data_IF_687878064385
#
_entry.id   IF_687878064385
#
_cell.length_a   1.000
_cell.length_b   1.000
_cell.length_c   1.000
_cell.angle_alpha   90.00
_cell.angle_beta   90.00
_cell.angle_gamma   90.00
#
_symmetry.space_group_name_H-M   'P 1'
#
loop_
_entity.id
_entity.type
_entity.pdbx_description
1 polymer ?
#
# COMPACT_ATOMS: atom_id res chain seq x y z
N UNK A 1 -30.31 9.67 -33.43
CA UNK A 1 -30.13 9.51 -32.18
C UNK A 1 -31.14 9.15 -31.17
N UNK A 2 -31.01 8.23 -30.63
CA UNK A 2 -32.76 7.91 -29.53
C UNK A 2 -32.45 8.96 -28.44
N UNK A 3 -33.58 8.87 -27.99
CA UNK A 3 -34.13 10.34 -27.01
C UNK A 3 -33.53 9.28 -25.61
N UNK A 4 -33.00 9.88 -24.71
CA UNK A 4 -32.27 9.49 -23.64
C UNK A 4 -33.56 9.16 -22.60
N UNK A 5 -34.19 8.04 -22.05
CA UNK A 5 -35.24 7.42 -21.62
C UNK A 5 -34.72 7.91 -19.97
N UNK A 6 -36.05 8.50 -19.06
CA UNK A 6 -35.66 8.71 -17.64
C UNK A 6 -34.77 7.50 -16.76
N UNK A 7 -34.96 6.11 -17.40
CA UNK A 7 -34.64 4.68 -16.88
C UNK A 7 -33.11 4.23 -17.69
N UNK A 8 -32.23 5.14 -18.49
CA UNK A 8 -31.46 4.58 -19.39
C UNK A 8 -30.17 4.45 -18.19
N UNK A 9 -29.69 5.22 -17.44
CA UNK A 9 -28.72 5.38 -17.02
C UNK A 9 -29.15 3.98 -15.46
N UNK A 10 -30.34 3.30 -15.40
CA UNK A 10 -30.16 1.93 -14.35
C UNK A 10 -30.63 1.23 -15.15
N UNK A 11 -30.84 0.68 -16.51
CA UNK A 11 -30.76 -0.02 -17.18
C UNK A 11 -29.14 -0.65 -17.14
N UNK A 12 -28.78 0.72 -17.96
CA UNK A 12 -27.37 -0.04 -18.47
C UNK A 12 -26.40 0.23 -17.22
N UNK A 13 -26.63 0.70 -15.65
CA UNK A 13 -26.15 -0.29 -14.52
C UNK A 13 -26.50 -1.57 -14.09
N UNK A 14 -27.45 -1.62 -14.43
CA UNK A 14 -27.97 -3.12 -14.30
C UNK A 14 -27.50 -4.30 -15.20
N UNK A 15 -27.13 -3.36 -16.40
CA UNK A 15 -26.30 -4.28 -17.60
C UNK A 15 -25.17 -4.60 -17.39
N UNK A 16 -24.25 -3.63 -16.24
CA UNK A 16 -22.87 -3.74 -16.18
C UNK A 16 -23.09 -4.73 -14.91
N UNK A 17 -23.86 -5.13 -14.08
CA UNK A 17 -23.94 -5.64 -12.81
C UNK A 17 -24.14 -7.24 -13.25
N UNK A 18 -25.14 -7.25 -14.26
CA UNK A 18 -25.10 -8.68 -15.06
C UNK A 18 -23.82 -9.28 -15.96
N UNK A 19 -22.84 -8.08 -15.69
CA UNK A 19 -21.46 -8.80 -16.30
C UNK A 19 -20.40 -9.22 -15.31
N UNK A 20 -21.02 -8.53 -14.43
CA UNK A 20 -19.99 -8.60 -13.27
C UNK A 20 -19.10 -7.44 -12.46
N UNK A 21 -19.59 -6.19 -12.40
CA UNK A 21 -18.56 -5.25 -12.10
C UNK A 21 -18.08 -5.40 -11.04
N UNK A 22 -16.75 -5.81 -10.96
CA UNK A 22 -15.93 -6.02 -9.40
C UNK A 22 -15.94 -5.03 -8.21
N UNK A 23 -16.37 -3.60 -8.90
CA UNK A 23 -16.30 -2.60 -7.86
C UNK A 23 -17.73 -2.75 -6.52
N UNK A 24 -18.76 -2.99 -7.01
CA UNK A 24 -19.73 -3.59 -6.31
C UNK A 24 -19.55 -4.62 -5.45
N UNK A 25 -18.53 -5.64 -5.39
CA UNK A 25 -18.27 -6.80 -4.45
C UNK A 25 -17.22 -5.94 -3.55
N UNK A 26 -16.36 -5.12 -3.94
CA UNK A 26 -15.93 -3.86 -3.19
C UNK A 26 -16.45 -2.98 -2.37
N UNK A 27 -17.56 -2.52 -3.23
CA UNK A 27 -18.83 -1.67 -1.96
C UNK A 27 -19.21 -2.18 -1.06
N UNK A 28 -19.72 -3.70 -1.39
CA UNK A 28 -21.00 -4.40 -0.73
C UNK A 28 -19.59 -4.98 0.71
N UNK A 29 -18.47 -5.56 0.19
CA UNK A 29 -17.42 -5.90 1.12
C UNK A 29 -16.82 -5.10 2.31
N UNK A 30 -16.29 -3.89 1.84
CA UNK A 30 -15.99 -2.85 2.27
C UNK A 30 -16.55 -1.88 3.79
N UNK A 31 -15.82 -1.94 4.67
CA UNK A 31 -16.84 -1.17 5.83
C UNK A 31 -16.97 0.47 5.64
N UNK A 32 -17.16 1.00 4.94
CA UNK A 32 -16.59 2.28 4.16
C UNK A 32 -16.94 3.26 5.67
N UNK A 33 -18.45 3.27 5.91
CA UNK A 33 -18.16 3.80 7.30
C UNK A 33 -17.65 4.00 8.63
N UNK A 34 -16.98 2.25 8.65
CA UNK A 34 -16.09 2.69 9.64
C UNK A 34 -14.71 3.31 9.89
N UNK A 35 -14.47 3.84 8.70
CA UNK A 35 -13.08 4.67 8.31
C UNK A 35 -13.51 6.05 8.87
N UNK A 36 -15.15 6.57 8.39
CA UNK A 36 -15.34 8.02 8.84
C UNK A 36 -14.69 8.57 10.05
N UNK A 37 -15.08 8.14 11.29
CA UNK A 37 -14.43 9.23 12.19
C UNK A 37 -12.96 9.54 12.28
N UNK A 38 -12.22 8.58 12.29
CA UNK A 38 -11.00 8.87 11.73
C UNK A 38 -10.44 9.85 11.08
N UNK A 39 -11.07 9.73 9.91
CA UNK A 39 -10.87 10.59 8.75
C UNK A 39 -11.36 12.21 8.66
N UNK A 40 -12.24 11.78 9.35
CA UNK A 40 -13.17 13.62 9.96
C UNK A 40 -12.18 13.91 10.93
N UNK A 41 -12.17 13.22 11.65
CA UNK A 41 -11.11 13.90 12.77
C UNK A 41 -9.52 14.73 12.26
N UNK A 42 -9.41 14.25 10.68
CA UNK A 42 -7.86 15.00 10.40
C UNK A 42 -8.29 15.85 9.25
N UNK A 43 -9.26 15.64 8.87
CA UNK A 43 -9.69 16.41 7.46
C UNK A 43 -10.66 17.54 7.96
N UNK A 44 -11.38 17.29 8.39
CA UNK A 44 -12.32 18.59 8.78
C UNK A 44 -11.88 19.55 9.86
N UNK A 45 -12.27 20.62 10.03
CA UNK A 45 -11.41 21.74 11.20
C UNK A 45 -12.69 21.51 12.45
N UNK A 46 -12.13 21.20 13.72
CA UNK A 46 -13.02 21.52 14.34
C UNK A 46 -14.08 22.43 14.58
N UNK A 47 -15.08 22.07 14.99
CA UNK A 47 -16.38 23.69 15.24
C UNK A 47 -15.85 24.99 16.23
N UNK A 48 -15.22 24.19 16.81
CA UNK A 48 -14.55 25.22 18.20
C UNK A 48 -13.63 26.42 17.45
N UNK A 49 -12.89 25.44 16.34
CA UNK A 49 -11.92 26.68 15.62
C UNK A 49 -12.09 27.35 14.20
N UNK A 50 -13.84 26.55 14.03
CA UNK A 50 -14.18 27.65 13.01
C UNK A 50 -14.50 29.02 13.25
N UNK A 51 -14.21 29.58 12.44
CA UNK A 51 -14.49 31.52 12.55
C UNK A 51 -15.76 32.06 11.82
N UNK A 52 -16.60 30.97 10.98
CA UNK A 52 -17.91 31.07 10.84
C UNK A 52 -18.35 29.76 10.34
N UNK A 53 -19.38 29.66 10.43
CA UNK A 53 -20.46 28.31 9.53
C UNK A 53 -20.57 28.98 8.00
N UNK A 54 -20.28 29.89 7.47
CA UNK A 54 -20.50 30.19 5.84
C UNK A 54 -19.36 29.66 5.33
N UNK A 55 -19.77 29.33 4.30
CA UNK A 55 -18.73 28.55 3.54
C UNK A 55 -19.70 27.02 2.63
N UNK A 56 -18.75 26.99 1.48
CA UNK A 56 -18.89 25.75 0.85
C UNK A 56 -18.90 24.56 1.98
N UNK A 57 -19.80 23.72 2.20
CA UNK A 57 -20.16 22.33 2.55
C UNK A 57 -19.11 22.18 2.11
N UNK A 58 -18.36 21.07 3.48
CA UNK A 58 -17.22 20.16 2.91
C UNK A 58 -17.77 18.96 2.38
N UNK A 59 -16.97 18.38 1.39
CA UNK A 59 -17.16 17.13 0.24
C UNK A 59 -17.02 15.91 1.28
N UNK A 60 -18.36 15.20 1.35
CA UNK A 60 -18.04 13.56 2.31
C UNK A 60 -16.83 12.89 2.27
N UNK A 61 -16.42 13.01 3.55
CA UNK A 61 -15.09 12.46 3.84
C UNK A 61 -14.40 10.53 2.78
N UNK A 62 -15.66 10.11 2.80
CA UNK A 62 -15.74 8.36 2.64
C UNK A 62 -15.93 8.82 0.95
N UNK A 63 -16.68 10.03 0.18
CA UNK A 63 -16.57 9.64 -0.84
C UNK A 63 -14.85 10.12 -1.63
N UNK A 64 -14.27 10.89 -1.23
CA UNK A 64 -13.16 11.71 -1.00
C UNK A 64 -11.76 9.96 -0.68
N UNK A 65 -12.18 9.22 0.31
CA UNK A 65 -11.44 8.08 0.31
C UNK A 65 -11.63 7.17 -0.36
N UNK A 66 -13.24 6.75 -1.22
CA UNK A 66 -13.09 5.99 -2.25
C UNK A 66 -12.88 6.64 -2.96
N UNK A 67 -11.94 7.17 -3.72
CA UNK A 67 -12.36 8.29 -4.75
C UNK A 67 -10.18 7.53 -4.88
N UNK A 68 -9.87 7.44 -3.18
CA UNK A 68 -8.45 7.19 -2.77
C UNK A 68 -7.70 5.83 -3.79
N UNK A 69 -9.01 5.32 -3.18
CA UNK A 69 -9.45 3.55 -3.50
C UNK A 69 -9.23 3.30 -4.49
N UNK A 70 -10.54 4.04 -5.74
CA UNK A 70 -9.95 4.03 -7.18
C UNK A 70 -8.70 4.38 -7.69
N UNK A 71 -8.26 5.26 -7.34
CA UNK A 71 -6.96 5.68 -7.89
C UNK A 71 -5.69 4.43 -7.11
N UNK A 72 -6.28 4.27 -6.24
CA UNK A 72 -4.88 2.76 -5.96
C UNK A 72 -5.19 1.53 -6.85
N UNK A 73 -6.24 1.50 -6.80
CA UNK A 73 -7.14 0.34 -7.53
C UNK A 73 -6.43 0.06 -9.21
N UNK A 74 -6.66 1.66 -9.95
CA UNK A 74 -6.42 1.35 -11.00
C UNK A 74 -4.85 2.36 -10.92
N UNK A 75 -4.49 2.37 -10.76
CA UNK A 75 -3.20 3.11 -10.56
C UNK A 75 -3.21 4.72 -11.73
N UNK A 76 -4.28 5.50 -11.25
CA UNK A 76 -4.79 6.61 -12.14
C UNK A 76 -3.58 8.13 -11.10
N UNK A 77 -3.55 8.82 -11.71
CA UNK A 77 -3.19 10.36 -11.64
C UNK A 77 -4.53 10.94 -10.88
N UNK A 78 -4.17 11.99 -10.24
CA UNK A 78 -5.65 12.70 -9.85
C UNK A 78 -5.98 13.17 -10.53
N UNK A 79 -6.21 13.94 -11.80
CA UNK A 79 -6.93 14.26 -12.93
C UNK A 79 -7.30 13.13 -13.56
N UNK A 80 -6.85 11.67 -13.77
CA UNK A 80 -7.19 10.89 -14.43
C UNK A 80 -8.33 10.48 -13.62
N UNK A 81 -8.18 10.29 -12.50
CA UNK A 81 -9.39 9.55 -11.48
C UNK A 81 -10.60 10.73 -11.34
N UNK A 82 -10.79 12.03 -11.48
CA UNK A 82 -11.65 12.94 -11.54
C UNK A 82 -12.17 12.46 -13.03
N UNK A 83 -11.21 12.50 -14.10
CA UNK A 83 -12.12 11.95 -15.55
C UNK A 83 -12.99 11.15 -15.51
N UNK A 84 -11.98 10.03 -14.66
CA UNK A 84 -12.80 8.53 -14.91
C UNK A 84 -14.25 8.62 -14.26
N UNK A 85 -14.08 9.27 -13.29
CA UNK A 85 -15.39 8.91 -12.72
C UNK A 85 -16.57 9.71 -13.42
N UNK A 86 -16.63 10.86 -13.90
CA UNK A 86 -17.21 11.70 -14.92
C UNK A 86 -17.34 10.61 -16.34
N UNK A 87 -16.40 10.25 -16.10
CA UNK A 87 -17.10 9.09 -17.66
C UNK A 87 -17.44 7.72 -17.44
N UNK A 88 -17.44 7.10 -16.36
CA UNK A 88 -17.40 5.75 -16.05
C UNK A 88 -18.77 5.76 -14.88
N UNK A 89 -19.73 5.34 -15.42
CA UNK A 89 -20.71 4.91 -15.08
C UNK A 89 -20.53 4.39 -13.52
N UNK A 90 -19.94 2.83 -13.72
CA UNK A 90 -19.64 2.37 -12.91
C UNK A 90 -18.51 2.82 -11.23
N UNK A 91 -17.91 3.81 -11.75
CA UNK A 91 -17.15 4.43 -10.71
C UNK A 91 -17.94 5.95 -10.08
N UNK A 92 -18.89 6.21 -10.74
CA UNK A 92 -19.64 7.47 -10.05
C UNK A 92 -21.02 6.40 -9.06
N UNK A 93 -21.21 5.35 -9.29
CA UNK A 93 -22.24 4.07 -8.57
C UNK A 93 -21.14 4.33 -7.77
N UNK A 94 -19.78 3.79 -7.62
CA UNK A 94 -18.86 3.02 -6.39
C UNK A 94 -18.50 4.26 -5.67
N UNK A 95 -18.68 5.47 -6.11
CA UNK A 95 -18.43 6.99 -5.33
C UNK A 95 -20.05 6.85 -4.61
N UNK A 96 -21.42 6.47 -4.72
CA UNK A 96 -22.53 6.14 -4.34
C UNK A 96 -22.88 8.11 -4.83
N UNK A 97 -22.44 8.41 -5.96
CA UNK A 97 -22.75 9.83 -6.43
C UNK A 97 -23.77 9.57 -7.80
N UNK A 98 -24.64 10.72 -7.75
CA UNK A 98 -25.46 10.44 -8.19
C UNK A 98 -25.02 11.26 -9.86
N UNK A 99 -25.16 11.09 -10.91
CA UNK A 99 -25.20 11.80 -12.57
C UNK A 99 -24.53 12.70 -12.50
N UNK A 100 -25.78 13.88 -11.42
CA UNK A 100 -25.59 15.59 -11.78
C UNK A 100 -25.08 15.59 -10.42
N UNK A 101 -24.28 15.11 -9.88
CA UNK A 101 -23.28 15.50 -8.41
C UNK A 101 -22.40 15.87 -8.73
N UNK A 102 -22.08 16.93 -7.96
CA UNK A 102 -20.73 17.35 -8.39
C UNK A 102 -19.40 16.47 -7.90
N UNK A 103 -18.53 16.50 -8.69
CA UNK A 103 -17.77 15.43 -8.42
C UNK A 103 -16.43 16.06 -7.88
N UNK A 104 -16.06 16.01 -7.19
CA UNK A 104 -14.25 16.37 -6.27
C UNK A 104 -13.13 16.43 -7.64
N UNK A 105 -12.50 17.57 -7.67
CA UNK A 105 -11.92 17.62 -8.50
C UNK A 105 -10.49 17.46 -7.81
N UNK A 106 -9.14 17.09 -8.95
CA UNK A 106 -7.53 16.46 -8.51
C UNK A 106 -7.52 17.53 -7.48
N UNK A 107 -7.70 18.74 -7.27
CA UNK A 107 -6.69 19.57 -6.57
C UNK A 107 -7.36 19.19 -5.44
N UNK A 108 -9.22 18.91 -4.95
CA UNK A 108 -9.35 18.48 -3.73
C UNK A 108 -8.59 17.19 -3.20
N UNK A 109 -8.99 16.56 -4.00
CA UNK A 109 -8.51 14.93 -4.05
C UNK A 109 -6.57 15.14 -3.07
N UNK A 110 -5.69 15.67 -4.13
CA UNK A 110 -4.67 16.13 -3.68
C UNK A 110 -4.53 16.42 -2.49
N UNK A 111 -4.98 17.44 -1.91
CA UNK A 111 -5.17 18.25 -0.39
C UNK A 111 -5.81 17.02 0.46
N UNK A 112 -6.81 16.62 0.29
CA UNK A 112 -7.20 15.21 1.09
C UNK A 112 -6.16 14.47 1.59
N UNK A 113 -5.21 13.98 0.50
CA UNK A 113 -4.28 13.06 0.39
C UNK A 113 -3.38 13.66 1.39
N UNK A 114 -2.85 14.32 1.24
CA UNK A 114 -1.78 15.08 2.03
C UNK A 114 -2.29 15.57 3.39
N UNK A 115 -3.49 15.85 4.02
CA UNK A 115 -3.81 15.91 5.10
C UNK A 115 -3.74 14.62 5.85
N UNK A 116 -4.40 13.32 5.44
CA UNK A 116 -4.05 11.94 6.03
C UNK A 116 -2.57 11.75 5.43
N UNK A 117 -1.55 11.90 4.43
CA UNK A 117 -0.45 11.32 4.66
C UNK A 117 0.14 12.29 5.66
N UNK A 118 0.29 13.60 5.83
CA UNK A 118 1.02 14.16 6.83
C UNK A 118 0.81 13.55 8.47
N UNK A 119 -0.74 13.10 8.32
CA UNK A 119 -1.21 12.45 9.86
C UNK A 119 -0.68 11.22 10.47
N UNK A 120 -0.21 10.73 9.27
CA UNK A 120 0.21 9.00 8.87
C UNK A 120 -1.20 8.40 9.46
N UNK A 121 -2.31 8.98 8.76
CA UNK A 121 -3.63 8.28 8.71
C UNK A 121 -3.82 6.79 8.48
N UNK A 122 -2.91 6.86 6.98
CA UNK A 122 -2.96 5.59 6.42
C UNK A 122 -2.57 4.31 7.16
N UNK A 123 -1.58 4.33 7.86
CA UNK A 123 -1.60 3.08 8.29
C UNK A 123 -2.77 2.88 9.37
N UNK A 124 -3.21 3.84 10.34
CA UNK A 124 -4.53 3.47 10.94
C UNK A 124 -5.46 2.92 10.25
N UNK A 125 -6.11 3.51 8.97
CA UNK A 125 -7.04 2.80 8.05
C UNK A 125 -6.63 1.45 7.74
N UNK A 126 -5.76 1.05 7.12
CA UNK A 126 -4.93 -0.31 7.07
C UNK A 126 -5.35 -1.24 7.99
N UNK A 127 -5.03 -0.70 9.04
CA UNK A 127 -4.78 -1.82 10.61
C UNK A 127 -6.66 -1.60 11.00
N UNK A 128 -7.22 -0.78 10.69
CA UNK A 128 -8.45 -0.74 10.78
C UNK A 128 -9.61 -1.90 10.07
N UNK A 129 -8.72 -1.87 8.28
CA UNK A 129 -9.09 -2.59 7.88
C UNK A 129 -8.72 -4.01 8.10
N UNK A 130 -7.38 -4.64 8.58
CA UNK A 130 -7.16 -5.77 9.07
C UNK A 130 -7.81 -6.04 10.06
N UNK A 131 -8.38 -5.33 11.04
CA UNK A 131 -9.57 -5.68 12.08
C UNK A 131 -10.69 -6.46 11.92
N UNK A 132 -11.29 -5.32 10.38
CA UNK A 132 -11.84 -5.95 9.61
C UNK A 132 -12.24 -7.64 9.06
N UNK A 133 -10.80 -7.56 8.28
CA UNK A 133 -10.63 -8.90 7.94
C UNK A 133 -10.58 -9.77 9.22
N UNK A 134 -9.87 -10.01 10.53
CA UNK A 134 -10.14 -10.50 10.95
C UNK A 134 -11.43 -10.65 11.52
N UNK A 135 -12.60 -9.69 11.95
CA UNK A 135 -13.74 -10.13 12.00
C UNK A 135 -14.65 -10.91 11.01
N UNK A 136 -14.56 -10.67 10.17
CA UNK A 136 -14.84 -11.82 8.97
C UNK A 136 -14.16 -12.61 8.79
N UNK A 137 -13.79 -13.58 10.02
CA UNK A 137 -13.00 -14.91 9.56
C UNK A 137 -11.37 -15.12 9.08
N UNK A 138 -10.91 -13.74 8.42
CA UNK A 138 -9.64 -14.12 7.68
C UNK A 138 -8.73 -13.32 8.58
N UNK A 139 -8.90 -14.06 9.91
CA UNK A 139 -7.52 -14.13 10.78
C UNK A 139 -6.32 -14.93 10.11
N UNK A 140 -5.19 -13.90 10.81
CA UNK A 140 -3.77 -14.75 10.24
C UNK A 140 -3.49 -16.17 10.59
N UNK A 141 -2.85 -17.34 9.44
CA UNK A 141 -3.20 -18.17 9.57
C UNK A 141 -1.96 -19.12 8.63
N UNK A 142 -1.46 -19.73 9.30
CA UNK A 142 0.07 -20.59 8.68
C UNK A 142 1.17 -20.45 8.44
N UNK A 143 1.30 -19.68 9.34
CA UNK A 143 2.81 -18.82 9.41
C UNK A 143 2.99 -17.36 8.82
N UNK A 144 4.05 -16.47 8.97
CA UNK A 144 3.75 -15.49 8.44
C UNK A 144 5.28 -15.22 7.33
N UNK A 145 4.93 -14.44 6.36
CA UNK A 145 5.88 -14.49 5.08
C UNK A 145 6.15 -12.82 5.22
N UNK A 146 7.82 -12.98 5.21
CA UNK A 146 8.24 -11.38 5.53
C UNK A 146 9.23 -11.38 4.11
N UNK A 147 8.69 -10.50 3.69
CA UNK A 147 9.68 -10.23 2.36
C UNK A 147 9.97 -8.72 1.80
N UNK A 148 10.57 -8.13 1.13
CA UNK A 148 10.92 -6.28 0.93
C UNK A 148 10.86 -6.63 -0.85
N UNK A 149 10.03 -5.38 -1.34
CA UNK A 149 10.18 -5.03 -2.54
C UNK A 149 10.90 -3.63 -2.68
N UNK A 150 11.62 -3.38 -3.85
CA UNK A 150 12.03 -2.10 -4.08
C UNK A 150 10.98 -1.66 -5.11
N UNK A 151 10.67 -0.28 -4.40
CA UNK A 151 9.20 0.74 -5.12
C UNK A 151 10.43 1.68 -5.88
N UNK A 152 10.37 1.90 -6.91
CA UNK A 152 11.40 2.70 -7.39
C UNK A 152 11.03 4.52 -7.56
N UNK A 153 11.65 4.94 -7.67
CA UNK A 153 11.45 6.77 -7.88
C UNK A 153 12.08 7.04 -8.85
N UNK A 154 11.41 7.99 -9.69
CA UNK A 154 12.30 8.85 -10.78
C UNK A 154 13.66 9.41 -10.49
N UNK A 155 14.64 8.43 -11.27
CA UNK A 155 15.99 8.74 -11.10
C UNK A 155 16.27 10.48 -11.07
N UNK A 156 17.30 11.22 -10.15
CA UNK A 156 18.03 12.36 -10.30
C UNK A 156 19.31 12.52 -10.51
N UNK A 157 19.59 13.42 -11.08
CA UNK A 157 21.10 13.54 -11.14
C UNK A 157 21.27 14.86 -10.31
N UNK A 158 22.32 13.93 -9.33
CA UNK A 158 22.49 15.14 -8.12
C UNK A 158 24.59 14.63 -8.32
N UNK A 159 25.34 15.69 -8.37
CA UNK A 159 26.80 15.53 -8.12
C UNK A 159 27.09 14.65 -6.65
N UNK A 160 28.41 14.61 -6.63
CA UNK A 160 29.01 13.48 -5.54
C UNK A 160 28.77 14.25 -3.86
N UNK A 161 28.92 16.00 -4.25
CA UNK A 161 29.11 16.68 -3.12
C UNK A 161 27.42 16.53 -2.67
N UNK A 162 25.93 17.02 -3.40
CA UNK A 162 25.12 17.25 -3.15
C UNK A 162 24.50 15.80 -2.66
N UNK A 163 25.37 14.69 -2.89
CA UNK A 163 25.01 13.51 -2.80
C UNK A 163 25.17 13.10 -1.26
N UNK A 164 26.16 13.71 -0.91
CA UNK A 164 26.74 13.39 0.38
C UNK A 164 26.34 14.27 1.67
N UNK A 165 26.09 15.80 1.04
CA UNK A 165 25.23 16.26 2.05
C UNK A 165 23.73 15.63 2.22
N UNK A 166 23.04 15.41 1.18
CA UNK A 166 21.89 14.90 1.26
C UNK A 166 21.93 13.17 2.32
N UNK A 167 22.40 12.32 2.12
CA UNK A 167 23.16 11.83 2.87
C UNK A 167 22.79 11.90 4.71
N UNK A 168 23.77 13.09 4.81
CA UNK A 168 23.77 13.70 5.94
C UNK A 168 23.34 14.36 6.36
N UNK A 169 21.65 14.72 5.97
CA UNK A 169 20.56 14.86 6.29
C UNK A 169 20.33 16.70 5.98
N UNK A 170 21.51 17.03 4.80
CA UNK A 170 21.67 18.54 4.90
C UNK A 170 21.18 18.77 3.55
N UNK A 171 20.41 20.32 3.14
CA UNK A 171 20.16 20.87 1.94
C UNK A 171 21.82 21.54 1.36
N UNK A 172 22.25 20.57 -0.60
CA UNK A 172 22.88 21.36 -0.84
C UNK A 172 23.14 22.85 -0.68
N UNK A 173 24.02 23.82 -0.45
CA UNK A 173 23.99 25.24 -0.59
C UNK A 173 23.08 25.84 -1.49
N UNK A 174 23.59 25.21 -2.76
CA UNK A 174 23.30 25.77 -3.94
C UNK A 174 21.48 25.40 -4.04
N UNK A 175 21.12 24.77 -3.74
CA UNK A 175 19.08 24.11 -4.00
C UNK A 175 18.82 25.43 -3.08
N UNK A 176 19.26 26.33 -2.14
CA UNK A 176 18.61 27.27 -1.27
C UNK A 176 18.52 28.56 -2.41
N UNK A 177 19.54 28.64 -3.48
CA UNK A 177 19.40 29.75 -4.50
C UNK A 177 18.72 29.22 -5.96
N UNK A 178 18.02 27.89 -5.52
CA UNK A 178 17.08 27.10 -6.83
C UNK A 178 15.68 26.65 -5.93
N UNK A 179 15.33 27.12 -5.89
CA UNK A 179 14.10 26.34 -4.76
C UNK A 179 13.00 25.99 -5.76
N UNK A 180 13.36 26.14 -7.16
CA UNK A 180 12.59 24.68 -8.16
C UNK A 180 12.55 23.55 -8.42
N UNK A 181 14.76 23.70 -8.23
CA UNK A 181 15.39 22.45 -8.21
C UNK A 181 14.74 21.54 -6.91
N UNK A 182 15.07 22.34 -5.77
CA UNK A 182 14.61 22.08 -4.43
C UNK A 182 13.48 21.30 -4.21
N UNK A 183 12.59 21.60 -5.19
CA UNK A 183 11.09 21.67 -4.85
C UNK A 183 10.97 20.14 -5.81
N UNK A 184 11.80 19.53 -6.43
CA UNK A 184 11.85 18.19 -7.24
C UNK A 184 12.71 17.29 -6.40
N UNK A 185 13.87 18.10 -6.05
CA UNK A 185 14.28 16.58 -5.27
C UNK A 185 14.28 16.05 -4.50
N UNK A 186 13.88 14.56 -4.28
CA UNK A 186 13.57 13.83 -3.47
C UNK A 186 14.65 13.43 -2.89
N UNK A 187 14.69 13.60 -0.82
CA UNK A 187 15.48 13.51 0.08
C UNK A 187 15.94 12.62 0.67
N UNK A 188 14.59 12.15 0.50
CA UNK A 188 14.35 10.86 1.28
C UNK A 188 14.71 9.49 0.89
N UNK A 189 14.53 9.54 -0.15
CA UNK A 189 15.21 8.32 -1.65
C UNK A 189 16.55 8.09 -0.91
N UNK A 190 17.02 6.77 -1.71
CA UNK A 190 18.22 6.20 -1.83
C UNK A 190 18.21 5.17 -2.39
N UNK A 191 19.56 5.32 -3.11
CA UNK A 191 20.13 3.94 -3.96
C UNK A 191 20.32 3.01 -3.52
N UNK A 192 20.20 1.69 -3.96
CA UNK A 192 20.13 0.52 -3.47
C UNK A 192 20.69 -0.69 -4.75
N UNK A 193 21.69 -1.94 -4.47
CA UNK A 193 22.23 -2.47 -5.50
C UNK A 193 21.59 -4.06 -5.13
N UNK A 194 20.43 -4.65 -6.27
CA UNK A 194 19.95 -5.88 -6.36
C UNK A 194 20.21 -6.34 -7.46
N UNK A 195 21.08 -7.52 -7.54
CA UNK A 195 21.39 -8.29 -8.54
C UNK A 195 21.93 -8.00 -9.71
N UNK A 196 23.24 -6.99 -9.17
CA UNK A 196 24.03 -6.05 -10.07
C UNK A 196 23.11 -5.03 -10.23
N UNK A 197 22.11 -4.63 -10.22
CA UNK A 197 21.23 -3.17 -11.32
C UNK A 197 21.15 -2.73 -9.71
N UNK A 198 21.84 -1.22 -10.44
CA UNK A 198 20.79 -0.21 -9.46
C UNK A 198 19.48 0.79 -9.25
N UNK A 199 18.73 0.66 -8.18
CA UNK A 199 17.22 1.47 -8.09
C UNK A 199 17.84 2.74 -7.13
N UNK A 200 16.73 3.70 -7.36
CA UNK A 200 16.88 4.71 -6.70
C UNK A 200 15.20 4.72 -5.85
N UNK A 201 15.32 4.97 -5.16
CA UNK A 201 13.79 5.19 -3.87
C UNK A 201 13.55 4.65 -2.88
N UNK A 202 12.31 3.97 -2.56
CA UNK A 202 12.00 2.86 -1.34
C UNK A 202 11.54 1.52 -1.06
N UNK A 203 11.68 0.97 0.00
CA UNK A 203 11.56 -0.17 -0.17
C UNK A 203 9.80 -0.39 0.75
N UNK A 204 9.20 -1.91 0.44
CA UNK A 204 7.89 -2.00 0.92
C UNK A 204 8.29 -3.11 1.71
N UNK A 205 8.42 -2.97 2.91
CA UNK A 205 8.84 -4.55 3.45
C UNK A 205 7.17 -4.89 4.06
N UNK A 206 6.93 -6.07 3.68
CA UNK A 206 5.60 -6.69 4.09
C UNK A 206 5.39 -8.02 5.28
N UNK A 207 4.33 -8.48 5.69
CA UNK A 207 4.23 -9.07 6.46
C UNK A 207 2.90 -9.76 5.71
N UNK A 208 3.18 -11.05 4.75
CA UNK A 208 1.91 -11.34 4.90
C UNK A 208 1.28 -12.66 5.53
N UNK A 209 0.20 -13.17 5.36
CA UNK A 209 -0.02 -14.77 6.26
C UNK A 209 0.29 -15.53 4.84
N UNK A 210 0.63 -17.10 5.27
CA UNK A 210 0.42 -18.11 4.19
C UNK A 210 -0.61 -18.58 3.93
N UNK A 211 -1.45 -18.61 4.71
CA UNK A 211 -2.60 -18.99 4.08
C UNK A 211 -3.54 -18.40 2.98
N UNK A 212 -3.86 -16.81 3.81
CA UNK A 212 -4.87 -16.22 3.04
C UNK A 212 -4.17 -15.25 1.98
N UNK A 213 -2.23 -14.86 2.07
CA UNK A 213 -2.22 -14.12 1.21
C UNK A 213 -2.32 -12.57 1.61
N UNK A 214 -2.83 -12.35 2.61
CA UNK A 214 -3.39 -11.12 3.41
C UNK A 214 -1.83 -10.40 3.93
N UNK A 215 -1.77 -9.30 3.47
CA UNK A 215 -0.74 -8.47 4.03
C UNK A 215 -1.34 -8.36 5.61
N UNK A 216 -0.60 -8.01 6.66
CA UNK A 216 -0.98 -7.59 8.01
C UNK A 216 -0.35 -6.57 8.34
N UNK A 217 0.82 -6.87 7.82
CA UNK A 217 1.94 -5.36 8.70
C UNK A 217 2.71 -5.09 7.26
N UNK A 218 3.01 -3.98 7.35
CA UNK A 218 4.10 -3.21 6.29
C UNK A 218 4.70 -2.08 6.78
N UNK A 219 5.83 -2.38 6.37
CA UNK A 219 6.97 -0.83 6.97
C UNK A 219 6.81 -0.01 5.80
N UNK A 220 7.54 0.90 5.50
CA UNK A 220 8.08 1.76 4.45
C UNK A 220 9.22 2.51 4.80
N UNK A 221 10.45 2.26 4.08
CA UNK A 221 12.22 2.82 4.63
C UNK A 221 12.10 3.24 3.03
N UNK A 222 13.72 4.05 3.08
CA UNK A 222 14.32 4.04 1.90
C UNK A 222 15.35 3.10 1.59
N UNK A 223 15.50 3.12 0.76
CA UNK A 223 15.76 1.92 -0.23
C UNK A 223 17.01 1.13 0.32
N UNK A 224 18.08 2.14 1.00
CA UNK A 224 19.17 1.38 1.30
C UNK A 224 19.26 1.03 2.89
N UNK A 225 18.18 0.58 3.39
CA UNK A 225 17.84 0.19 4.75
C UNK A 225 17.89 -1.39 4.21
N UNK A 226 18.77 -2.21 5.17
CA UNK A 226 18.47 -3.58 4.60
C UNK A 226 17.32 -4.08 5.32
N UNK A 227 16.83 -5.09 4.37
CA UNK A 227 15.64 -6.03 4.80
C UNK A 227 15.57 -5.93 6.54
N UNK A 228 16.52 -7.26 6.70
CA UNK A 228 16.31 -7.49 8.15
C UNK A 228 16.47 -6.26 9.13
N UNK A 229 16.70 -5.29 9.21
CA UNK A 229 16.30 -4.35 10.41
C UNK A 229 15.46 -4.15 10.66
N UNK A 230 14.29 -4.19 9.89
CA UNK A 230 13.23 -4.33 9.76
C UNK A 230 11.91 -5.35 9.96
N UNK A 231 12.62 -6.66 10.19
CA UNK A 231 11.76 -7.95 10.75
C UNK A 231 11.03 -7.75 11.72
N UNK A 232 11.51 -7.13 12.96
CA UNK A 232 10.37 -6.76 14.36
C UNK A 232 10.09 -6.25 14.58
N UNK A 233 9.62 -5.25 14.00
CA UNK A 233 8.46 -4.25 13.18
C UNK A 233 7.53 -5.28 12.71
N UNK A 234 7.84 -5.62 11.67
CA UNK A 234 6.71 -6.03 10.66
C UNK A 234 6.45 -7.53 11.46
N UNK A 235 6.73 -8.59 12.46
CA UNK A 235 6.12 -9.37 13.05
C UNK A 235 5.04 -9.34 13.89
N UNK A 236 4.20 -10.35 14.10
CA UNK A 236 2.66 -9.73 14.71
C UNK A 236 2.76 -11.34 15.24
N UNK A 237 1.88 -11.17 16.75
CA UNK A 237 1.68 -12.04 17.45
C UNK A 237 0.24 -13.41 17.12
N UNK A 238 -0.30 -12.34 16.24
CA UNK A 238 -2.18 -12.77 15.92
C UNK A 238 -2.14 -14.28 15.06
N UNK A 239 -0.85 -14.33 14.70
CA UNK A 239 -0.88 -15.83 13.73
C UNK A 239 -1.52 -17.19 14.26
N UNK A 240 -1.75 -17.65 13.65
CA UNK A 240 -2.21 -19.66 14.61
C UNK A 240 -0.88 -20.53 14.26
N UNK A 241 0.52 -20.14 13.51
CA UNK A 241 1.20 -20.61 13.77
C UNK A 241 2.71 -19.74 14.28
N UNK A 242 3.40 -20.43 15.16
CA UNK A 242 4.82 -19.64 15.09
C UNK A 242 5.95 -19.39 13.89
N UNK A 243 5.82 -19.82 12.84
CA UNK A 243 6.20 -19.90 11.79
C UNK A 243 6.41 -18.69 11.05
N UNK A 244 8.03 -18.19 10.83
CA UNK A 244 8.31 -17.38 10.41
C UNK A 244 9.46 -17.56 8.62
N UNK A 245 8.69 -16.96 7.86
CA UNK A 245 9.28 -17.55 6.62
C UNK A 245 9.73 -16.01 5.71
N UNK A 246 11.13 -16.21 5.78
CA UNK A 246 11.71 -15.34 4.93
C UNK A 246 13.14 -15.28 4.35
N UNK A 247 13.69 -15.00 3.42
CA UNK A 247 14.86 -15.36 2.26
C UNK A 247 16.67 -15.76 3.44
N UNK A 248 17.15 -15.76 3.19
CA UNK A 248 18.22 -16.20 3.70
C UNK A 248 19.02 -14.38 3.84
N UNK A 249 18.62 -13.16 3.31
CA UNK A 249 19.11 -11.81 3.98
C UNK A 249 18.68 -11.55 5.42
N UNK A 250 17.32 -12.51 5.88
CA UNK A 250 17.08 -12.14 7.24
C UNK A 250 17.84 -13.31 8.13
N UNK A 251 18.69 -14.24 8.05
CA UNK A 251 19.28 -14.68 8.96
C UNK A 251 20.77 -14.18 9.32
N UNK A 252 20.77 -13.92 10.50
CA UNK A 252 21.66 -14.03 11.40
C UNK A 252 21.66 -14.94 12.68
N UNK A 253 22.60 -15.05 13.39
CA UNK A 253 22.43 -16.12 14.72
C UNK A 253 21.71 -14.75 15.58
N UNK A 254 21.86 -13.64 15.66
CA UNK A 254 21.38 -12.60 16.12
C UNK A 254 19.74 -12.76 16.29
N UNK A 255 19.56 -12.74 14.74
CA UNK A 255 18.40 -12.93 14.98
C UNK A 255 17.14 -14.11 14.82
N UNK A 256 18.08 -15.21 14.61
CA UNK A 256 17.73 -16.15 15.39
C UNK A 256 17.10 -16.91 16.96
N UNK A 257 17.62 -16.24 17.77
CA UNK A 257 18.09 -15.71 18.73
C UNK A 257 17.06 -14.87 19.33
N UNK A 258 16.51 -13.76 18.61
CA UNK A 258 15.47 -13.00 19.30
C UNK A 258 14.34 -13.67 18.62
N UNK A 259 14.11 -14.06 17.80
CA UNK A 259 12.95 -15.00 17.01
C UNK A 259 12.46 -15.75 18.18
N UNK A 260 13.58 -16.81 18.66
CA UNK A 260 13.17 -17.84 19.76
C UNK A 260 12.71 -17.36 21.19
N UNK A 261 13.42 -16.32 21.35
CA UNK A 261 13.25 -15.29 22.44
C UNK A 261 11.30 -14.70 22.62
N UNK A 262 11.23 -14.55 21.61
CA UNK A 262 9.73 -14.26 20.82
C UNK A 262 9.01 -15.31 20.84
N UNK A 263 9.19 -16.52 20.60
CA UNK A 263 8.54 -17.57 20.58
C UNK A 263 7.91 -17.78 19.07
N UNK A 264 8.78 -17.53 18.38
CA UNK A 264 8.41 -17.40 17.08
C UNK A 264 9.56 -18.98 16.63
N UNK A 265 9.14 -19.99 15.34
CA UNK A 265 9.96 -20.77 14.89
C UNK A 265 10.91 -20.30 13.52
N UNK A 266 11.95 -19.78 13.28
CA UNK A 266 12.73 -19.93 12.35
C UNK A 266 11.91 -20.26 10.84
N UNK A 267 11.88 -20.40 9.96
CA UNK A 267 11.92 -20.56 8.62
C UNK A 267 12.33 -20.03 7.53
N UNK A 268 13.48 -19.14 8.23
CA UNK A 268 14.11 -18.25 7.08
C UNK A 268 15.27 -19.53 6.49
N UNK A 269 15.72 -19.39 5.18
CA UNK A 269 16.54 -20.00 4.18
C UNK A 269 17.70 -20.09 5.19
N UNK A 270 18.36 -20.84 5.14
CA UNK A 270 19.76 -21.46 5.55
C UNK A 270 20.45 -20.95 3.95
N UNK A 271 21.60 -20.54 3.87
CA UNK A 271 22.63 -19.71 3.20
C UNK A 271 24.12 -20.45 3.32
N UNK A 272 24.18 -21.13 1.87
CA UNK A 272 25.70 -21.66 2.17
C UNK A 272 26.59 -20.27 1.75
N UNK A 273 28.20 -20.61 3.13
CA UNK A 273 28.91 -20.36 2.77
C UNK A 273 30.01 -20.63 2.05
N UNK A 274 31.08 -19.74 2.07
CA UNK A 274 31.79 -20.49 0.96
C UNK A 274 32.92 -21.65 1.77
N UNK A 275 33.08 -21.80 3.14
CA UNK A 275 33.44 -22.93 3.89
C UNK A 275 32.54 -23.82 4.09
N UNK A 276 31.41 -23.46 3.87
CA UNK A 276 30.39 -24.87 4.03
C UNK A 276 28.88 -24.46 3.23
N UNK A 277 29.27 -25.61 2.31
CA UNK A 277 27.90 -26.22 1.34
C UNK A 277 26.85 -26.27 1.90
N UNK A 278 25.72 -26.51 1.69
CA UNK A 278 23.92 -26.89 2.27
C UNK A 278 24.19 -28.45 2.32
N UNK A 279 23.82 -28.91 3.47
CA UNK A 279 23.78 -30.30 3.46
C UNK A 279 22.65 -30.60 2.63
N UNK A 280 22.36 -31.83 2.40
CA UNK A 280 21.26 -32.37 1.33
C UNK A 280 19.57 -32.11 2.59
N UNK A 281 19.51 -32.19 3.61
CA UNK A 281 18.42 -31.90 4.63
C UNK A 281 18.33 -30.10 4.38
N UNK A 282 19.39 -29.71 4.37
CA UNK A 282 19.26 -28.19 4.43
C UNK A 282 18.78 -27.60 3.03
N UNK A 283 19.26 -28.51 2.02
CA UNK A 283 18.89 -28.15 0.58
C UNK A 283 17.01 -28.70 0.51
N UNK A 284 16.59 -29.45 1.25
CA UNK A 284 15.65 -30.09 1.15
C UNK A 284 14.58 -29.46 2.31
N UNK A 285 14.89 -28.83 3.36
CA UNK A 285 14.27 -27.77 4.03
C UNK A 285 13.89 -26.23 3.60
N UNK A 286 14.90 -26.09 2.69
CA UNK A 286 15.25 -24.93 1.78
C UNK A 286 14.13 -24.80 0.83
N UNK A 287 14.06 -25.87 -0.08
CA UNK A 287 12.88 -26.08 -1.06
C UNK A 287 11.47 -26.12 -0.60
N UNK A 288 11.35 -26.73 0.59
CA UNK A 288 9.86 -26.88 1.37
C UNK A 288 9.55 -25.35 1.79
N UNK A 289 10.41 -24.39 2.13
CA UNK A 289 10.02 -23.37 2.75
C UNK A 289 10.00 -22.49 1.72
N UNK A 290 10.30 -22.60 0.29
CA UNK A 290 10.70 -21.60 -0.64
C UNK A 290 9.24 -21.99 -1.29
N UNK A 291 8.56 -23.25 -1.19
CA UNK A 291 6.73 -23.43 -1.80
C UNK A 291 6.36 -22.61 -1.10
N UNK A 292 6.55 -21.71 0.60
CA UNK A 292 5.46 -21.10 0.93
C UNK A 292 6.14 -19.81 0.74
N UNK A 293 7.41 -19.42 1.38
CA UNK A 293 7.85 -17.79 0.21
C UNK A 293 7.26 -17.52 -0.44
N UNK A 294 7.56 -18.35 -1.26
CA UNK A 294 6.79 -17.69 -3.32
C UNK A 294 5.05 -17.43 -3.11
N UNK A 295 4.67 -17.60 -2.16
CA UNK A 295 3.51 -16.80 -1.73
C UNK A 295 3.51 -15.17 -1.80
N UNK A 296 4.44 -14.90 -1.06
CA UNK A 296 4.69 -13.39 -0.91
C UNK A 296 4.93 -13.06 -2.11
N UNK A 297 5.30 -13.48 -3.21
CA UNK A 297 5.84 -12.70 -4.58
C UNK A 297 4.15 -12.84 -5.31
N UNK A 298 3.07 -13.20 -4.85
CA UNK A 298 2.04 -12.74 -5.44
C UNK A 298 1.56 -11.60 -4.97
N UNK A 299 2.24 -10.94 -3.57
CA UNK A 299 1.56 -9.79 -3.14
C UNK A 299 2.12 -8.83 -4.17
N UNK A 300 3.68 -8.85 -4.44
CA UNK A 300 4.28 -7.94 -5.11
C UNK A 300 4.21 -7.92 -6.19
N UNK A 301 3.53 -9.32 -7.19
CA UNK A 301 3.31 -9.24 -8.22
C UNK A 301 1.84 -8.16 -8.59
N UNK A 302 0.98 -8.66 -7.97
CA UNK A 302 -0.63 -7.97 -7.71
C UNK A 302 -0.36 -6.56 -7.82
N UNK A 303 0.61 -6.13 -6.70
CA UNK A 303 1.17 -4.62 -6.66
C UNK A 303 1.61 -3.79 -7.94
N UNK A 304 2.77 -4.83 -8.63
CA UNK A 304 3.00 -4.28 -9.66
C UNK A 304 2.60 -4.56 -11.37
N UNK A 305 1.46 -5.62 -11.22
CA UNK A 305 0.51 -5.68 -12.38
C UNK A 305 -0.78 -4.73 -12.78
N UNK A 306 -1.14 -5.70 -11.40
CA UNK A 306 -2.81 -5.43 -11.22
C UNK A 306 -3.14 -4.01 -10.57
N UNK A 307 -2.17 -3.22 -9.90
CA UNK A 307 -2.14 -2.12 -9.49
C UNK A 307 -1.14 -0.93 -10.11
N UNK A 308 -0.90 -1.69 -11.14
CA UNK A 308 0.15 -0.62 -12.01
C UNK A 308 1.55 0.07 -11.53
N UNK A 309 1.46 -0.21 -10.53
CA UNK A 309 2.84 0.85 -9.55
C UNK A 309 3.53 0.27 -9.62
N UNK A 310 4.72 0.35 -10.97
CA UNK A 310 6.41 0.23 -10.84
C UNK A 310 7.08 1.37 -10.29
N UNK A 311 6.29 2.46 -10.79
CA UNK A 311 7.18 3.82 -10.04
C UNK A 311 6.24 4.87 -9.13
N UNK A 312 6.72 5.10 -7.78
CA UNK A 312 6.28 6.04 -7.15
C UNK A 312 6.12 7.41 -7.50
N UNK A 313 5.76 8.64 -8.06
CA UNK A 313 6.16 9.36 -8.74
C UNK A 313 6.07 10.85 -7.63
N UNK A 314 5.73 10.69 -6.40
CA UNK A 314 6.01 11.42 -5.11
C UNK A 314 7.00 11.71 -4.51
N UNK A 315 7.46 12.82 -3.92
CA UNK A 315 8.87 13.37 -3.48
C UNK A 315 8.42 13.28 -2.05
N UNK A 316 9.80 12.71 -1.17
CA UNK A 316 9.65 12.53 -0.05
C UNK A 316 8.72 11.31 0.83
N UNK A 317 9.63 10.65 2.07
CA UNK A 317 9.11 9.69 2.33
C UNK A 317 7.48 9.54 3.23
N UNK A 318 7.14 10.98 3.59
CA UNK A 318 5.95 10.66 4.34
C UNK A 318 4.61 10.45 2.94
N UNK A 319 4.59 11.23 1.68
CA UNK A 319 4.11 10.80 0.80
C UNK A 319 4.26 9.30 -0.09
N UNK A 320 5.36 8.88 -0.33
CA UNK A 320 5.81 7.57 -0.31
C UNK A 320 5.21 6.53 0.31
N UNK A 321 5.26 6.63 1.77
CA UNK A 321 4.36 6.05 2.74
C UNK A 321 2.96 6.07 2.51
N UNK A 322 2.13 6.99 2.57
CA UNK A 322 0.80 7.30 2.10
C UNK A 322 0.71 6.75 0.84
N UNK A 323 1.73 6.78 -0.51
CA UNK A 323 0.95 6.06 -1.42
C UNK A 323 1.47 4.64 -1.65
N UNK A 324 2.37 3.91 -0.65
CA UNK A 324 2.63 2.70 -0.76
C UNK A 324 1.18 1.62 0.20
N UNK A 325 0.94 2.44 1.24
CA UNK A 325 0.01 2.12 2.42
C UNK A 325 -1.06 1.85 1.40
N UNK A 326 -1.46 2.81 0.57
CA UNK A 326 -2.59 2.89 -0.16
C UNK A 326 -2.81 1.76 -1.26
N UNK A 327 -1.74 1.47 -1.75
CA UNK A 327 -1.60 0.14 -2.43
C UNK A 327 -1.54 -1.38 -1.52
N UNK A 328 -1.16 -0.87 -0.73
CA UNK A 328 -1.19 -2.28 0.33
C UNK A 328 -2.38 -2.38 0.63
N UNK A 329 -3.28 -1.05 1.36
CA UNK A 329 -4.76 -1.18 1.37
C UNK A 329 -5.26 -2.08 -0.11
N UNK A 330 -5.37 -1.32 -0.75
CA UNK A 330 -6.55 -1.58 -2.31
C UNK A 330 -5.91 -2.99 -2.66
N UNK A 331 -4.80 -3.82 -2.48
CA UNK A 331 -4.52 -5.13 -2.59
C UNK A 331 -5.07 -6.17 -1.60
N UNK A 332 -5.23 -5.55 -0.01
CA UNK A 332 -6.42 -6.46 1.00
C UNK A 332 -7.23 -6.54 0.36
N UNK A 333 -8.23 -5.72 -0.16
CA UNK A 333 -9.33 -5.58 -0.57
C UNK A 333 -9.50 -6.26 -1.45
N UNK A 334 -8.81 -6.26 -2.80
CA UNK A 334 -9.19 -7.14 -3.21
C UNK A 334 -8.69 -8.99 -3.12
N UNK A 335 -8.33 -9.17 -2.71
CA UNK A 335 -7.75 -9.98 -1.81
C UNK A 335 -9.07 -10.49 -1.09
N UNK A 336 -9.85 -10.18 -0.47
CA UNK A 336 -10.74 -9.98 0.31
C UNK A 336 -11.91 -10.28 -0.69
N UNK A 337 -12.01 -9.79 -1.55
CA UNK A 337 -13.10 -10.13 -2.98
C UNK A 337 -12.72 -11.43 -3.05
N UNK A 338 -11.14 -11.91 -3.15
CA UNK A 338 -10.81 -13.17 -4.34
C UNK A 338 -11.47 -14.39 -3.74
N UNK A 339 -10.86 -13.96 -2.12
CA UNK A 339 -11.53 -14.99 -0.87
C UNK A 339 -12.73 -15.33 -0.46
N UNK A 340 -13.86 -14.39 -0.86
CA UNK A 340 -14.80 -14.39 -0.70
C UNK A 340 -15.89 -15.07 -2.00
N UNK A 341 -15.56 -14.87 -3.10
CA UNK A 341 -15.58 -15.76 -4.38
C UNK A 341 -15.21 -16.93 -3.80
N UNK A 342 -14.42 -17.77 -3.43
CA UNK A 342 -13.59 -18.74 -3.69
C UNK A 342 -14.02 -19.22 -2.54
N UNK A 343 -14.60 -18.70 -1.18
CA UNK A 343 -15.74 -19.31 -0.08
C UNK A 343 -17.21 -19.64 -1.14
N UNK A 344 -17.18 -18.94 -1.39
CA UNK A 344 -18.86 -19.28 -1.99
C UNK A 344 -18.81 -20.09 -3.16
N UNK A 345 -17.81 -20.19 -3.88
CA UNK A 345 -17.50 -21.81 -4.94
C UNK A 345 -17.64 -23.19 -4.55
#
# INVERSE_FOLDING_TARGET
MGQLGFFDAEQRLAALSAKGDPLEAIDRLVPWESFRAEIEAVVLTPDEVRKSSAGRKPIDAIVLFRMLVLQALNNLSDEQVEYQVRDRLSFTRFLRQGIEDSIPDATTLWLFREKLAKAGLIEKLFDRFDQHLAAKGYMARGGQMVDATIVPVPTQRNSRDENEAVKAGRIPQEWYNKPAKLRQKDRDARWTKRHGRSFFGYKNHVNADAKHKLIRRYEVTDAAVHDSQKLDELLTKGNTSADVFGDSAYRSSEIEERLRACGFKSRIHVRATRKHSLSEAQANANRNRSKIRARVEHVFAAQQTALGGRIVRTIGIVRARAKIGLQNLAYNIRRLVTLERIAAA
#
